data_IF_355038640489
#
_entry.id   IF_355038640489
#
_cell.length_a   1.000
_cell.length_b   1.000
_cell.length_c   1.000
_cell.angle_alpha   90.00
_cell.angle_beta   90.00
_cell.angle_gamma   90.00
#
_symmetry.space_group_name_H-M   'P 1'
#
loop_
_entity.id
_entity.type
_entity.pdbx_description
1 polymer ?
#
# COMPACT_ATOMS: atom_id res chain seq x y z
N UNK A 1 -21.04 -4.87 -21.76
CA UNK A 1 -20.86 -3.40 -21.00
C UNK A 1 -21.81 -4.25 -19.90
N UNK A 2 -23.23 -3.92 -20.06
CA UNK A 2 -24.51 -4.03 -18.71
C UNK A 2 -24.37 -5.52 -18.36
N UNK A 3 -23.94 -6.77 -19.12
CA UNK A 3 -23.47 -7.95 -18.44
C UNK A 3 -22.63 -8.21 -17.36
N UNK A 4 -21.31 -7.83 -17.84
CA UNK A 4 -20.11 -7.76 -16.70
C UNK A 4 -20.64 -7.06 -15.93
N UNK A 5 -21.58 -5.70 -15.50
CA UNK A 5 -21.59 -5.24 -14.12
C UNK A 5 -22.50 -5.63 -13.97
N UNK A 6 -23.37 -6.95 -13.83
CA UNK A 6 -24.07 -7.55 -12.71
C UNK A 6 -23.63 -9.16 -12.29
N UNK A 7 -22.16 -8.55 -12.24
CA UNK A 7 -21.37 -9.63 -11.43
C UNK A 7 -21.84 -11.44 -11.88
N UNK A 8 -22.47 -11.53 -13.11
CA UNK A 8 -22.79 -12.87 -13.39
C UNK A 8 -21.71 -13.18 -14.23
N UNK A 9 -20.41 -12.68 -14.65
CA UNK A 9 -19.17 -13.33 -14.84
C UNK A 9 -18.39 -13.62 -14.79
N UNK A 10 -17.38 -14.73 -15.12
CA UNK A 10 -16.09 -14.97 -14.01
C UNK A 10 -15.55 -15.12 -15.66
N UNK A 11 -13.58 -15.44 -15.49
CA UNK A 11 -12.84 -15.60 -16.42
C UNK A 11 -13.07 -16.90 -17.00
N UNK A 12 -13.34 -17.87 -16.09
CA UNK A 12 -13.59 -19.49 -16.73
C UNK A 12 -14.85 -19.57 -17.65
N UNK A 13 -15.85 -18.59 -17.56
CA UNK A 13 -16.93 -18.45 -18.49
C UNK A 13 -16.33 -17.84 -19.53
N UNK A 14 -15.46 -16.51 -19.97
CA UNK A 14 -15.44 -16.19 -20.99
C UNK A 14 -14.23 -15.70 -21.09
N UNK A 15 -13.11 -16.65 -20.87
CA UNK A 15 -11.30 -16.53 -21.11
C UNK A 15 -11.17 -15.62 -22.64
N UNK A 16 -11.99 -15.86 -23.68
CA UNK A 16 -11.81 -14.78 -25.24
C UNK A 16 -12.09 -13.73 -25.04
N UNK A 17 -13.10 -13.29 -23.60
CA UNK A 17 -13.04 -11.75 -23.93
C UNK A 17 -11.72 -10.78 -23.32
N UNK A 18 -11.47 -11.36 -22.35
CA UNK A 18 -10.46 -11.07 -21.63
C UNK A 18 -9.14 -10.87 -22.87
N UNK A 19 -9.01 -11.97 -23.54
CA UNK A 19 -7.73 -12.15 -24.36
C UNK A 19 -8.19 -11.18 -25.32
N UNK A 20 -9.20 -10.87 -26.01
CA UNK A 20 -9.32 -10.05 -27.48
C UNK A 20 -9.18 -8.21 -26.30
N UNK A 21 -10.02 -8.19 -25.08
CA UNK A 21 -9.70 -7.22 -24.82
C UNK A 21 -8.39 -6.91 -24.38
N UNK A 22 -7.29 -7.75 -24.21
CA UNK A 22 -6.05 -7.81 -24.53
C UNK A 22 -5.12 -7.34 -25.31
N UNK A 23 -5.96 -7.81 -26.53
CA UNK A 23 -5.21 -8.18 -27.75
C UNK A 23 -5.78 -6.44 -28.85
N UNK A 24 -7.14 -6.11 -28.37
CA UNK A 24 -7.14 -4.82 -28.40
C UNK A 24 -7.04 -3.29 -27.60
N UNK A 25 -6.01 -3.64 -27.02
CA UNK A 25 -5.69 -2.97 -25.62
C UNK A 25 -6.93 -1.96 -25.22
N UNK A 26 -8.17 -2.90 -25.33
CA UNK A 26 -9.20 -1.75 -24.67
C UNK A 26 -9.05 -1.44 -23.02
N UNK A 27 -8.44 -0.50 -22.51
CA UNK A 27 -8.23 -0.48 -21.37
C UNK A 27 -9.53 -0.40 -20.30
N UNK A 28 -10.63 0.46 -20.77
CA UNK A 28 -11.56 -0.02 -19.69
C UNK A 28 -12.50 -1.34 -19.48
N UNK A 29 -12.41 -1.94 -20.89
CA UNK A 29 -12.97 -3.50 -20.76
C UNK A 29 -11.84 -4.51 -19.80
N UNK A 30 -10.53 -3.72 -19.79
CA UNK A 30 -9.46 -4.58 -19.10
C UNK A 30 -9.80 -4.33 -17.40
N UNK A 31 -10.10 -2.95 -17.29
CA UNK A 31 -10.23 -2.45 -16.08
C UNK A 31 -11.70 -3.05 -14.99
N UNK A 32 -12.52 -3.17 -16.37
CA UNK A 32 -13.90 -3.72 -15.59
C UNK A 32 -13.81 -5.15 -15.47
N UNK A 33 -13.41 -6.12 -16.37
CA UNK A 33 -12.90 -7.24 -15.94
C UNK A 33 -11.92 -7.57 -14.77
N UNK A 34 -11.31 -6.83 -14.06
CA UNK A 34 -10.03 -7.22 -13.50
C UNK A 34 -11.07 -6.61 -12.26
N UNK A 35 -12.03 -6.09 -11.92
CA UNK A 35 -12.36 -5.55 -10.73
C UNK A 35 -13.78 -6.47 -10.67
N UNK A 36 -14.37 -7.22 -11.70
CA UNK A 36 -15.53 -7.92 -11.66
C UNK A 36 -15.60 -9.62 -11.80
N UNK A 37 -14.29 -10.18 -12.21
CA UNK A 37 -14.16 -11.43 -12.68
C UNK A 37 -12.83 -11.48 -11.12
N UNK A 38 -13.68 -12.78 -10.25
CA UNK A 38 -12.81 -13.17 -9.19
C UNK A 38 -11.93 -14.12 -9.60
N UNK A 39 -11.87 -15.09 -10.91
CA UNK A 39 -10.71 -15.92 -11.16
C UNK A 39 -9.67 -15.82 -12.14
N UNK A 40 -9.26 -14.59 -12.28
CA UNK A 40 -8.46 -13.86 -13.03
C UNK A 40 -7.02 -14.73 -13.04
N UNK A 41 -6.57 -15.59 -13.70
CA UNK A 41 -5.42 -16.35 -14.06
C UNK A 41 -4.10 -15.08 -14.05
N UNK A 42 -2.93 -15.52 -13.13
CA UNK A 42 -2.02 -14.71 -12.96
C UNK A 42 -1.51 -13.97 -13.72
N UNK A 43 -1.11 -15.03 -14.83
CA UNK A 43 -0.66 -14.75 -16.18
C UNK A 43 -1.25 -13.39 -16.49
N UNK A 44 -2.35 -13.30 -17.22
CA UNK A 44 -3.63 -12.38 -17.32
C UNK A 44 -2.86 -11.49 -16.30
N UNK A 45 -3.28 -11.55 -15.02
CA UNK A 45 -3.10 -10.44 -14.58
C UNK A 45 -1.67 -9.48 -14.93
N UNK A 46 -0.70 -10.21 -15.17
CA UNK A 46 0.67 -9.76 -15.35
C UNK A 46 1.00 -9.24 -16.87
N UNK A 47 -0.04 -9.42 -17.66
CA UNK A 47 -0.36 -9.00 -19.54
C UNK A 47 -1.53 -7.68 -18.96
N UNK A 48 -2.47 -7.69 -18.29
CA UNK A 48 -2.66 -5.96 -17.45
C UNK A 48 -1.85 -5.49 -17.13
N UNK A 49 -0.80 -5.54 -16.19
CA UNK A 49 -0.08 -4.69 -15.73
C UNK A 49 1.00 -3.89 -16.51
N UNK A 50 1.55 -5.05 -17.26
CA UNK A 50 2.61 -4.58 -18.49
C UNK A 50 1.84 -3.50 -19.63
N UNK A 51 0.41 -3.72 -19.91
CA UNK A 51 -0.13 -3.10 -20.95
C UNK A 51 -0.01 -1.44 -19.99
N UNK A 52 -0.64 -1.63 -18.60
CA UNK A 52 -0.93 -0.24 -18.22
C UNK A 52 0.28 0.26 -17.89
N UNK A 53 1.78 -0.26 -17.46
CA UNK A 53 2.75 0.01 -17.38
C UNK A 53 3.19 0.66 -18.68
N UNK A 54 3.00 0.48 -20.01
CA UNK A 54 3.89 0.44 -21.45
C UNK A 54 2.82 1.75 -21.82
N UNK A 55 1.51 1.96 -21.32
CA UNK A 55 0.95 3.17 -21.63
C UNK A 55 1.20 4.81 -21.20
N UNK A 56 1.47 5.56 -22.46
CA UNK A 56 1.66 6.98 -21.87
C UNK A 56 0.23 7.39 -21.23
N UNK A 57 0.88 8.50 -20.51
CA UNK A 57 -0.51 9.34 -19.27
C UNK A 57 -1.65 10.12 -20.35
N UNK A 58 -0.58 10.95 -21.10
CA UNK A 58 -1.02 11.65 -22.51
C UNK A 58 -2.47 11.03 -23.29
N UNK A 59 -2.09 9.22 -23.05
CA UNK A 59 -3.30 8.66 -24.06
C UNK A 59 -4.36 8.16 -23.04
N UNK A 60 -4.42 8.63 -21.87
CA UNK A 60 -5.65 8.08 -20.81
C UNK A 60 -6.05 9.25 -20.44
N UNK A 61 -6.10 10.43 -20.80
CA UNK A 61 -6.86 11.45 -20.69
C UNK A 61 -7.38 12.04 -21.56
N UNK A 62 -7.53 11.50 -22.70
CA UNK A 62 -8.61 11.80 -23.97
C UNK A 62 -9.82 10.17 -23.40
N UNK A 63 -9.09 9.69 -22.87
CA UNK A 63 -10.33 8.02 -22.70
C UNK A 63 -11.29 8.81 -21.29
N UNK A 64 -12.12 9.34 -21.58
CA UNK A 64 -13.34 9.68 -20.61
C UNK A 64 -13.74 8.48 -20.04
N UNK A 65 -12.90 8.00 -18.58
CA UNK A 65 -12.92 6.87 -17.91
C UNK A 65 -13.84 7.50 -16.44
N UNK A 66 -15.14 7.13 -16.14
CA UNK A 66 -15.99 7.38 -15.25
C UNK A 66 -15.29 6.93 -13.74
N UNK A 67 -14.66 7.90 -13.27
CA UNK A 67 -14.11 7.59 -12.08
C UNK A 67 -15.35 7.57 -10.30
N UNK A 68 -16.78 7.21 -11.29
CA UNK A 68 -17.57 6.61 -10.37
C UNK A 68 -18.00 5.07 -10.26
N UNK A 69 -16.77 4.40 -10.43
CA UNK A 69 -17.21 2.85 -10.01
C UNK A 69 -16.50 2.49 -9.00
N UNK A 70 -16.86 3.19 -7.99
CA UNK A 70 -16.60 2.92 -6.46
C UNK A 70 -17.34 1.80 -6.18
N UNK A 71 -17.68 0.23 -6.08
CA UNK A 71 -18.37 -0.88 -5.66
C UNK A 71 -18.03 -0.90 -3.90
N UNK A 72 -19.10 0.25 -3.70
CA UNK A 72 -19.50 0.16 -2.15
C UNK A 72 -19.91 -1.38 -1.56
N UNK A 73 -18.48 -2.15 -1.33
CA UNK A 73 -18.84 -3.40 -0.42
C UNK A 73 -19.07 -2.81 0.90
N UNK A 74 -20.35 -2.43 1.35
CA UNK A 74 -20.63 -2.39 2.80
C UNK A 74 -20.69 -3.87 3.06
N UNK A 75 -19.50 -4.03 4.17
CA UNK A 75 -20.22 -5.02 5.06
C UNK A 75 -20.37 -4.95 6.16
N UNK A 76 -21.32 -4.73 6.52
CA UNK A 76 -21.90 -4.42 7.73
C UNK A 76 -20.97 -4.76 9.49
N UNK A 77 -20.78 -3.69 9.81
CA UNK A 77 -20.20 -4.00 11.42
C UNK A 77 -20.88 -2.66 11.44
N UNK A 78 -21.70 -3.61 13.16
CA UNK A 78 -22.64 -2.72 13.87
C UNK A 78 -22.51 -1.55 14.36
N UNK A 79 -22.99 -0.30 13.92
CA UNK A 79 -22.95 0.62 15.57
C UNK A 79 -23.03 0.28 16.67
N UNK A 80 -21.79 0.90 17.28
CA UNK A 80 -22.11 1.48 18.67
C UNK A 80 -21.01 2.71 18.91
N UNK A 81 -21.74 3.85 19.63
CA UNK A 81 -21.18 5.03 19.33
C UNK A 81 -20.23 5.76 20.44
N UNK A 82 -19.75 6.56 20.10
CA UNK A 82 -18.92 7.59 20.65
C UNK A 82 -18.11 6.86 22.08
N UNK A 83 -16.77 7.24 21.86
CA UNK A 83 -16.47 8.22 22.59
C UNK A 83 -14.88 9.08 22.13
N UNK A 84 -14.88 10.07 21.53
CA UNK A 84 -13.83 10.66 20.96
C UNK A 84 -12.71 11.34 21.94
N UNK A 85 -11.81 10.52 22.19
CA UNK A 85 -10.19 11.52 22.68
C UNK A 85 -9.52 11.48 21.37
N UNK A 86 -9.45 12.84 20.95
CA UNK A 86 -8.20 12.99 19.87
C UNK A 86 -6.83 12.79 20.86
N UNK A 87 -5.75 11.67 20.39
CA UNK A 87 -4.20 11.80 20.95
C UNK A 87 -4.17 12.09 19.53
N UNK A 88 -3.46 13.17 19.36
CA UNK A 88 -2.37 13.48 17.81
C UNK A 88 -1.06 12.95 18.77
N UNK A 89 -0.64 11.34 18.41
CA UNK A 89 0.42 11.26 18.34
C UNK A 89 1.65 11.85 17.61
N UNK A 90 2.29 12.83 17.83
CA UNK A 90 3.15 14.06 17.16
C UNK A 90 4.38 13.03 17.03
N UNK A 91 4.86 12.65 15.82
CA UNK A 91 5.87 11.50 15.27
C UNK A 91 6.14 12.35 14.06
N UNK A 92 6.68 13.93 13.94
CA UNK A 92 7.34 14.26 12.91
C UNK A 92 8.86 13.44 13.05
N UNK A 93 9.10 12.71 11.59
CA UNK A 93 10.42 11.87 11.53
C UNK A 93 10.85 13.05 11.15
N UNK A 94 11.79 13.52 12.04
CA UNK A 94 13.69 14.03 11.87
C UNK A 94 14.51 12.91 11.75
N UNK A 95 14.85 13.03 10.86
CA UNK A 95 15.78 11.59 10.69
C UNK A 95 17.11 11.98 12.22
N UNK A 96 17.67 10.67 11.86
CA UNK A 96 18.70 10.43 13.51
C UNK A 96 19.86 10.71 12.69
N UNK A 97 20.49 11.70 13.08
CA UNK A 97 21.90 12.07 12.65
C UNK A 97 22.64 11.25 13.61
N UNK A 98 23.60 10.09 13.20
CA UNK A 98 24.49 9.67 13.87
C UNK A 98 25.66 10.64 14.19
N UNK A 99 26.05 11.17 14.98
CA UNK A 99 26.95 11.75 15.18
C UNK A 99 28.43 10.61 15.35
N UNK A 100 29.46 11.03 14.20
CA UNK A 100 30.93 10.81 14.31
C UNK A 100 31.58 11.50 13.67
N UNK A 101 32.27 12.40 13.97
CA UNK A 101 33.43 12.94 14.03
C UNK A 101 33.80 13.80 12.42
N UNK A 102 33.35 15.19 12.63
CA UNK A 102 34.99 16.17 11.69
C UNK A 102 35.36 15.99 9.78
N UNK A 103 34.97 16.61 9.28
CA UNK A 103 34.98 18.47 8.91
C UNK A 103 34.43 18.32 7.66
N UNK A 104 34.18 19.81 7.63
CA UNK A 104 33.23 20.63 6.87
C UNK A 104 33.68 20.35 5.45
N UNK A 105 32.50 20.04 4.53
CA UNK A 105 31.89 21.30 3.32
C UNK A 105 30.99 20.95 2.76
N UNK A 106 30.39 22.08 2.90
CA UNK A 106 29.13 22.64 2.37
C UNK A 106 28.43 22.33 1.21
N UNK A 107 28.06 21.35 0.42
CA UNK A 107 27.66 21.30 -0.52
C UNK A 107 26.31 21.08 -0.43
N UNK A 108 25.18 22.32 -0.49
CA UNK A 108 23.58 21.96 -0.54
C UNK A 108 23.45 21.80 -1.79
N UNK A 109 23.21 20.53 -2.43
CA UNK A 109 23.07 20.13 -3.53
C UNK A 109 21.91 19.18 -3.33
N UNK A 110 20.68 19.39 -3.71
CA UNK A 110 19.09 18.86 -4.70
C UNK A 110 19.32 17.65 -3.69
N UNK A 111 18.72 17.77 -2.82
CA UNK A 111 17.56 16.48 -2.22
C UNK A 111 15.88 17.17 -2.94
N UNK A 112 15.71 17.09 -3.66
CA UNK A 112 15.04 17.43 -4.67
C UNK A 112 13.48 16.07 -4.02
N UNK A 113 12.70 17.20 -3.41
CA UNK A 113 11.38 16.83 -3.28
C UNK A 113 10.36 16.16 -4.01
N UNK A 114 10.71 14.68 -4.05
CA UNK A 114 9.55 13.83 -5.39
C UNK A 114 9.15 13.00 -4.46
N UNK A 115 8.97 13.75 -3.05
CA UNK A 115 7.70 12.79 -2.42
C UNK A 115 6.28 13.42 -2.38
N UNK A 116 6.48 13.97 -2.75
CA UNK A 116 4.82 14.96 -3.08
C UNK A 116 3.97 14.40 -4.45
N UNK A 117 4.43 14.00 -5.43
CA UNK A 117 4.07 13.96 -6.57
C UNK A 117 3.88 12.78 -7.14
N UNK A 118 2.53 12.26 -7.61
CA UNK A 118 2.21 10.95 -7.48
C UNK A 118 3.05 10.50 -9.44
N UNK A 119 4.26 9.39 -9.07
CA UNK A 119 5.04 9.26 -10.54
C UNK A 119 3.93 9.12 -11.51
N UNK A 120 2.75 8.53 -11.87
CA UNK A 120 2.10 8.40 -12.92
C UNK A 120 0.92 9.68 -12.62
N UNK A 121 0.25 9.84 -14.07
CA UNK A 121 -1.01 9.94 -14.30
C UNK A 121 -2.08 9.18 -13.26
N UNK A 122 -3.43 10.12 -12.86
CA UNK A 122 -4.26 9.46 -12.12
C UNK A 122 -5.18 8.58 -12.63
N UNK A 123 -5.41 8.33 -13.75
CA UNK A 123 -5.90 7.48 -14.59
C UNK A 123 -4.95 5.91 -14.48
N UNK A 124 -4.04 6.23 -14.95
CA UNK A 124 -2.79 5.22 -14.68
C UNK A 124 -2.75 4.50 -13.48
N UNK A 125 -2.62 5.49 -11.86
CA UNK A 125 -2.74 5.28 -10.64
C UNK A 125 -4.19 4.39 -10.35
N UNK A 126 -5.15 4.96 -11.12
CA UNK A 126 -6.95 3.51 -10.97
C UNK A 126 -6.74 2.63 -11.38
N UNK A 127 -5.95 2.27 -12.62
CA UNK A 127 -5.87 0.74 -13.64
C UNK A 127 -4.54 0.23 -12.40
N UNK A 128 -3.33 0.51 -12.31
CA UNK A 128 -2.60 -0.22 -11.00
C UNK A 128 -3.31 -0.78 -9.63
N UNK A 129 -3.78 0.18 -9.08
CA UNK A 129 -4.66 0.37 -7.99
C UNK A 129 -5.54 -1.20 -7.56
N UNK A 130 -6.30 -1.14 -9.17
CA UNK A 130 -7.22 -2.56 -9.68
C UNK A 130 -6.01 -3.89 -9.54
N UNK A 131 -5.16 -3.63 -10.38
CA UNK A 131 -4.09 -4.94 -10.23
C UNK A 131 -3.87 -5.09 -8.85
N UNK A 132 -3.35 -4.00 -8.12
CA UNK A 132 -2.91 -4.14 -6.50
C UNK A 132 -4.19 -4.88 -5.91
N UNK A 133 -5.13 -4.81 -5.80
CA UNK A 133 -6.55 -5.09 -5.25
C UNK A 133 -7.00 -6.89 -5.90
N UNK A 134 -6.35 -7.21 -6.77
CA UNK A 134 -6.69 -8.43 -7.60
C UNK A 134 -6.41 -9.70 -6.80
N UNK A 135 -7.00 -10.61 -6.98
CA UNK A 135 -6.85 -11.43 -5.98
C UNK A 135 -6.02 -11.99 -6.39
N UNK A 136 -4.62 -12.92 -6.13
CA UNK A 136 -3.35 -14.05 -6.54
C UNK A 136 -2.96 -14.20 -6.02
N UNK A 137 -2.34 -15.78 -6.31
CA UNK A 137 -1.22 -16.55 -5.84
C UNK A 137 -0.05 -16.32 -6.06
N UNK A 138 1.47 -16.03 -5.03
CA UNK A 138 2.36 -15.93 -4.83
C UNK A 138 3.09 -16.57 -5.33
N UNK A 139 2.69 -17.40 -5.80
CA UNK A 139 3.81 -19.10 -6.72
C UNK A 139 3.64 -18.97 -7.84
N UNK A 140 2.29 -18.40 -8.61
CA UNK A 140 1.63 -18.46 -10.15
C UNK A 140 2.32 -16.82 -10.41
N UNK A 141 1.74 -15.94 -10.05
CA UNK A 141 2.34 -14.49 -10.01
C UNK A 141 4.22 -14.62 -9.98
N UNK A 142 4.68 -14.54 -9.41
CA UNK A 142 6.17 -14.43 -9.47
C UNK A 142 6.76 -14.83 -10.62
N UNK A 143 6.73 -16.33 -11.16
CA UNK A 143 7.13 -16.33 -12.68
C UNK A 143 6.34 -15.36 -13.82
N UNK A 144 5.38 -14.99 -13.56
CA UNK A 144 4.98 -13.48 -15.18
C UNK A 144 5.85 -12.61 -14.44
N UNK A 145 5.91 -12.39 -13.47
CA UNK A 145 6.61 -10.59 -13.16
C UNK A 145 7.74 -10.51 -13.62
N UNK A 146 8.21 -11.89 -13.81
CA UNK A 146 9.80 -11.07 -14.53
C UNK A 146 10.27 -11.39 -15.72
N UNK A 147 9.40 -11.19 -16.45
CA UNK A 147 8.88 -10.76 -17.80
C UNK A 147 8.96 -9.48 -17.75
N UNK A 148 8.69 -8.64 -16.95
CA UNK A 148 8.55 -7.10 -16.86
C UNK A 148 9.82 -6.72 -16.91
N UNK A 149 10.15 -5.62 -17.93
CA UNK A 149 11.13 -4.88 -18.33
C UNK A 149 11.73 -4.03 -17.04
N UNK A 150 12.98 -3.44 -16.91
CA UNK A 150 13.60 -3.04 -15.60
C UNK A 150 13.10 -1.52 -15.59
N UNK A 151 12.51 -0.55 -16.23
CA UNK A 151 12.00 0.51 -16.71
C UNK A 151 10.15 0.54 -15.88
N UNK A 152 9.70 -0.52 -16.39
CA UNK A 152 8.76 -1.09 -15.92
C UNK A 152 8.23 -1.58 -14.50
N UNK A 153 9.32 -2.17 -13.87
CA UNK A 153 9.95 -2.42 -12.63
C UNK A 153 9.92 -1.50 -11.57
N UNK A 154 11.02 0.03 -11.89
CA UNK A 154 11.31 1.14 -11.22
C UNK A 154 9.95 1.85 -11.37
N UNK A 155 9.55 2.39 -12.23
CA UNK A 155 8.03 2.82 -12.28
C UNK A 155 7.23 2.17 -11.25
N UNK A 156 6.47 0.94 -11.26
CA UNK A 156 6.43 0.14 -10.41
C UNK A 156 6.48 0.25 -9.01
N UNK A 157 7.61 0.48 -8.51
CA UNK A 157 7.97 0.33 -7.56
C UNK A 157 8.31 1.47 -6.77
N UNK A 158 7.95 2.70 -7.39
CA UNK A 158 8.25 4.14 -7.16
C UNK A 158 6.89 4.48 -7.10
N UNK A 159 5.72 3.99 -7.71
CA UNK A 159 4.22 3.88 -7.58
C UNK A 159 4.13 3.47 -6.15
N UNK A 160 4.51 2.18 -5.47
CA UNK A 160 3.90 1.24 -4.48
C UNK A 160 4.07 2.43 -3.67
N UNK A 161 5.41 2.69 -3.66
CA UNK A 161 6.30 3.44 -2.22
C UNK A 161 5.76 5.07 -2.39
N UNK A 162 5.00 5.72 -3.33
CA UNK A 162 4.26 6.71 -3.44
C UNK A 162 3.00 6.56 -2.51
N UNK A 163 2.41 5.21 -2.93
CA UNK A 163 0.83 4.88 -2.99
C UNK A 163 1.40 4.51 -0.94
N UNK A 164 2.15 3.72 -0.79
CA UNK A 164 2.24 3.37 0.91
C UNK A 164 2.41 4.48 1.67
N UNK A 165 3.10 5.29 1.14
CA UNK A 165 3.92 6.79 1.86
C UNK A 165 2.12 7.58 2.29
N UNK A 166 1.58 7.23 1.38
CA UNK A 166 -0.08 8.38 0.89
C UNK A 166 -0.97 7.66 2.02
N UNK A 167 -0.85 6.59 2.40
CA UNK A 167 -2.00 5.33 3.23
C UNK A 167 -1.30 5.54 4.55
N UNK A 168 -0.21 5.77 4.84
CA UNK A 168 0.81 5.89 5.90
C UNK A 168 0.57 7.27 6.87
N UNK A 169 0.08 8.18 5.58
CA UNK A 169 -0.04 9.82 5.60
C UNK A 169 -1.03 10.62 6.69
N UNK A 170 -2.48 9.04 6.44
CA UNK A 170 -3.81 9.44 6.78
C UNK A 170 -4.40 10.37 7.69
N UNK A 171 -4.24 11.47 7.89
CA UNK A 171 -5.26 12.57 8.26
C UNK A 171 -5.94 13.68 7.12
N UNK A 172 -7.20 13.25 6.69
CA UNK A 172 -8.13 14.03 5.81
C UNK A 172 -7.15 14.21 4.01
N UNK A 173 -6.86 13.91 3.40
CA UNK A 173 -6.82 14.52 1.94
C UNK A 173 -7.40 13.39 0.98
N UNK A 174 -8.64 13.52 0.55
CA UNK A 174 -9.41 12.09 -0.15
C UNK A 174 -8.79 12.24 -1.36
N UNK A 175 -8.37 10.83 -1.86
CA UNK A 175 -7.56 10.35 -3.15
C UNK A 175 -8.41 9.77 -3.44
N UNK A 176 -9.05 10.01 -4.77
CA UNK A 176 -10.52 9.00 -5.05
C UNK A 176 -9.36 7.30 -5.12
N UNK A 177 -9.88 6.42 -5.26
CA UNK A 177 -9.26 5.33 -5.26
C UNK A 177 -8.31 4.51 -4.66
N UNK A 178 -7.80 4.80 -3.55
CA UNK A 178 -7.05 4.63 -2.44
C UNK A 178 -7.62 3.79 -1.43
N UNK A 179 -8.87 4.14 -1.17
CA UNK A 179 -10.08 3.62 -0.34
C UNK A 179 -9.78 2.08 0.13
N UNK A 180 -9.28 1.55 -0.90
CA UNK A 180 -9.67 -0.28 -0.63
C UNK A 180 -8.23 -0.85 -0.37
N UNK A 181 -6.72 -0.22 -0.58
CA UNK A 181 -5.79 -0.28 -0.38
C UNK A 181 -5.05 -0.84 0.42
N UNK A 182 -4.79 -1.90 1.40
CA UNK A 182 -4.35 -2.38 2.74
C UNK A 182 -2.68 -2.16 2.61
N UNK A 183 -2.44 -1.79 3.66
CA UNK A 183 -0.59 -1.09 3.67
C UNK A 183 -0.19 -2.87 3.37
N UNK A 184 -0.44 -3.76 4.01
CA UNK A 184 -0.40 -5.22 3.95
C UNK A 184 0.17 -5.68 2.37
N UNK A 185 -1.19 -5.39 1.43
CA UNK A 185 -1.37 -5.55 -0.42
C UNK A 185 -0.43 -4.64 -0.80
N UNK A 186 0.49 -3.67 -0.42
CA UNK A 186 1.28 -2.61 -1.10
C UNK A 186 2.74 -3.48 -0.54
N UNK A 187 2.94 -3.78 0.71
CA UNK A 187 4.28 -4.63 1.11
C UNK A 187 4.06 -5.69 0.16
N UNK A 188 3.20 -6.77 0.24
CA UNK A 188 3.17 -7.76 -0.76
C UNK A 188 3.37 -7.54 -2.16
N UNK A 189 3.00 -6.77 -2.53
CA UNK A 189 3.67 -6.37 -4.00
C UNK A 189 4.89 -5.61 -4.10
N UNK A 190 4.97 -5.15 -3.10
CA UNK A 190 6.48 -4.40 -3.09
C UNK A 190 7.56 -5.61 -2.72
N UNK A 191 7.21 -6.54 -2.11
CA UNK A 191 8.46 -8.37 -1.90
C UNK A 191 8.23 -8.89 -2.73
N UNK A 192 6.95 -8.87 -3.75
CA UNK A 192 6.87 -9.95 -4.91
C UNK A 192 7.91 -9.28 -5.89
N UNK A 193 8.02 -8.10 -6.14
CA UNK A 193 8.39 -7.24 -7.25
C UNK A 193 9.78 -7.32 -7.08
N UNK A 194 10.73 -7.40 -5.74
CA UNK A 194 11.95 -6.94 -5.56
C UNK A 194 12.44 -8.62 -5.38
N UNK A 195 11.58 -9.55 -5.30
CA UNK A 195 11.52 -10.92 -5.07
C UNK A 195 11.74 -11.65 -6.81
N UNK A 196 11.30 -10.98 -7.40
CA UNK A 196 11.19 -11.42 -9.16
C UNK A 196 12.45 -10.50 -9.40
N UNK A 197 12.88 -9.30 -9.14
CA UNK A 197 13.74 -8.48 -10.11
C UNK A 197 15.07 -8.02 -9.04
N UNK A 198 15.35 -9.14 -7.57
CA UNK A 198 16.55 -8.22 -6.74
C UNK A 198 17.60 -7.87 -7.57
N UNK A 199 18.13 -9.06 -8.78
CA UNK A 199 19.76 -8.63 -9.47
C UNK A 199 19.04 -7.43 -10.09
N UNK A 200 18.26 -7.42 -10.93
CA UNK A 200 18.61 -6.04 -12.03
C UNK A 200 18.39 -4.71 -11.10
N UNK A 201 17.35 -5.02 -10.46
CA UNK A 201 17.45 -3.62 -9.14
C UNK A 201 18.72 -3.19 -8.76
N UNK A 202 19.56 -3.61 -8.17
CA UNK A 202 20.56 -3.75 -8.13
C UNK A 202 21.99 -3.57 -8.68
N UNK A 203 21.27 -3.64 -9.31
CA UNK A 203 22.51 -3.14 -10.78
C UNK A 203 22.51 -1.76 -11.69
N UNK A 204 20.99 -1.76 -11.64
CA UNK A 204 21.19 -0.86 -11.95
C UNK A 204 21.24 0.83 -10.93
N UNK A 205 21.53 2.03 -11.70
CA UNK A 205 22.20 2.79 -10.61
C UNK A 205 21.37 3.52 -10.45
N UNK A 206 19.96 3.59 -11.06
CA UNK A 206 19.31 4.27 -11.40
C UNK A 206 18.19 4.20 -9.86
N UNK A 207 17.62 2.61 -10.18
CA UNK A 207 17.01 1.86 -8.52
C UNK A 207 18.09 2.17 -7.30
N UNK A 208 19.33 2.86 -6.75
CA UNK A 208 20.28 2.80 -5.60
C UNK A 208 19.45 3.65 -4.84
N UNK A 209 18.99 5.02 -5.37
CA UNK A 209 18.16 6.07 -4.51
C UNK A 209 17.10 5.52 -3.94
N UNK A 210 16.11 4.92 -4.86
CA UNK A 210 14.88 3.94 -4.36
C UNK A 210 14.82 3.10 -3.27
N UNK A 211 16.35 2.35 -3.47
CA UNK A 211 16.62 1.48 -2.50
C UNK A 211 17.18 1.64 -1.24
N UNK A 212 17.97 2.81 -0.85
CA UNK A 212 18.21 3.01 0.13
C UNK A 212 17.21 3.54 0.84
N UNK A 213 15.80 4.24 0.16
CA UNK A 213 15.03 5.11 0.91
C UNK A 213 14.16 3.75 1.05
N UNK A 214 13.79 2.63 0.54
CA UNK A 214 13.24 1.97 1.01
C UNK A 214 13.80 1.01 2.28
N UNK A 215 15.33 0.37 2.59
CA UNK A 215 15.78 0.18 3.37
C UNK A 215 16.06 1.07 4.45
N UNK A 216 16.58 2.37 4.37
CA UNK A 216 15.71 3.51 5.40
C UNK A 216 14.77 3.26 5.94
N UNK A 217 13.73 3.25 5.17
CA UNK A 217 12.24 3.37 5.79
C UNK A 217 11.83 1.85 6.47
N UNK A 218 12.21 0.67 6.33
CA UNK A 218 12.23 -0.28 6.39
C UNK A 218 12.64 -0.51 8.14
N UNK A 219 13.89 -0.30 8.16
CA UNK A 219 15.20 -0.18 9.09
C UNK A 219 14.05 0.54 10.48
N UNK A 220 13.56 1.82 9.81
CA UNK A 220 12.60 3.06 11.00
C UNK A 220 11.55 2.22 11.56
N UNK A 221 10.73 1.90 10.60
CA UNK A 221 9.31 0.61 10.97
C UNK A 221 10.17 -0.61 11.34
N UNK A 222 11.29 -1.19 11.27
CA UNK A 222 11.78 -1.99 12.26
C UNK A 222 11.66 -1.96 13.90
N UNK A 223 12.52 -0.49 13.63
CA UNK A 223 13.17 0.15 15.23
C UNK A 223 11.79 0.54 16.08
N UNK A 224 10.80 1.28 15.48
CA UNK A 224 9.48 1.77 15.55
C UNK A 224 8.87 0.11 16.33
N UNK A 225 8.35 -0.79 15.56
CA UNK A 225 7.67 -1.77 16.27
C UNK A 225 8.56 -2.24 17.45
N UNK A 226 10.16 -2.20 17.10
CA UNK A 226 10.72 -2.79 18.14
C UNK A 226 10.21 -1.80 19.60
N UNK A 227 10.94 -0.74 20.03
CA UNK A 227 9.99 0.23 20.73
C UNK A 227 8.48 -0.04 20.75
N UNK A 228 7.10 0.05 20.46
CA UNK A 228 6.56 -0.32 20.99
C UNK A 228 6.29 -1.78 21.37
N UNK A 229 7.07 -2.47 21.10
CA UNK A 229 7.21 -4.29 21.44
C UNK A 229 7.79 -3.75 23.35
N UNK A 230 8.45 -3.30 23.65
CA UNK A 230 9.19 -2.31 25.01
C UNK A 230 7.75 -1.92 25.50
N UNK A 231 6.85 -1.45 25.09
CA UNK A 231 5.98 -0.56 25.58
C UNK A 231 5.23 -1.39 25.48
N UNK A 232 4.34 -2.67 24.83
CA UNK A 232 3.62 -3.33 24.99
C UNK A 232 3.64 -4.66 26.85
N UNK A 233 5.21 -5.09 26.47
CA UNK A 233 5.41 -6.11 27.95
C UNK A 233 5.17 -4.64 29.69
N UNK A 234 5.06 -3.43 29.31
CA UNK A 234 5.38 -2.48 30.46
C UNK A 234 3.77 -2.34 30.03
N UNK A 235 2.96 -2.09 29.47
CA UNK A 235 1.27 -2.25 29.36
C UNK A 235 0.61 -3.25 30.19
N UNK A 236 1.41 -4.97 29.24
CA UNK A 236 0.97 -5.98 30.35
C UNK A 236 1.23 -5.80 31.76
N UNK A 237 1.96 -5.39 32.35
CA UNK A 237 2.61 -5.72 33.62
C UNK A 237 1.71 -4.53 34.54
N UNK A 238 0.98 -3.20 33.63
CA UNK A 238 0.39 -2.67 34.40
C UNK A 238 -1.16 -2.42 34.46
N UNK A 239 -1.48 -3.72 33.60
CA UNK A 239 -2.78 -4.19 33.34
C UNK A 239 -2.77 -5.07 34.28
N UNK A 240 -2.22 -6.32 35.04
CA UNK A 240 -1.94 -7.29 36.24
C UNK A 240 -1.90 -6.30 37.19
N UNK A 241 -1.45 -5.55 37.55
CA UNK A 241 -1.39 -4.85 38.66
C UNK A 241 -2.88 -3.82 38.65
N UNK A 242 -3.43 -3.47 37.80
CA UNK A 242 -4.67 -2.85 37.75
C UNK A 242 -5.70 -3.71 37.72
N UNK A 243 -5.47 -5.58 37.20
CA UNK A 243 -6.56 -6.39 37.95
C UNK A 243 -6.00 -6.82 38.95
N UNK A 244 -6.34 -6.22 40.25
CA UNK A 244 -6.04 -6.85 41.50
C UNK A 244 -7.10 -8.08 41.91
N UNK A 245 -6.75 -9.17 41.99
CA UNK A 245 -7.42 -10.34 42.47
C UNK A 245 -7.41 -10.02 44.15
N UNK A 246 -7.59 -8.88 44.58
CA UNK A 246 -7.91 -8.29 45.88
C UNK A 246 -9.28 -8.75 45.93
N UNK A 247 -9.51 -9.84 46.11
CA UNK A 247 -10.24 -10.75 47.24
C UNK A 247 -9.77 -11.07 48.47
N UNK A 248 -9.68 -9.65 49.48
CA UNK A 248 -8.80 -9.94 50.64
C UNK A 248 -7.14 -8.79 50.45
N UNK A 249 -7.30 -8.19 51.58
CA UNK A 249 -7.36 -8.08 52.40
C UNK A 249 -7.78 -6.85 53.06
N UNK A 250 -7.82 -7.16 54.62
CA UNK A 250 -8.90 -6.10 55.52
C UNK A 250 -8.04 -4.69 55.64
N UNK A 251 -8.80 -3.69 55.30
CA UNK A 251 -8.18 -1.97 55.59
C UNK A 251 -8.96 -1.71 56.39
N UNK A 252 -8.08 -1.32 57.52
CA UNK A 252 -8.65 -0.13 58.91
C UNK A 252 -8.34 1.56 58.64
N UNK A 253 -9.57 2.07 58.47
CA UNK A 253 -10.01 3.39 58.15
C UNK A 253 -10.09 4.17 60.03
N UNK A 254 -9.02 5.07 60.16
CA UNK A 254 -9.37 6.05 61.42
C UNK A 254 -10.25 6.93 60.99
N UNK A 255 -11.69 6.93 61.33
CA UNK A 255 -12.73 8.16 61.75
C UNK A 255 -12.64 8.49 62.90
N UNK A 256 -12.25 10.25 62.73
CA UNK A 256 -12.36 11.49 63.54
C UNK A 256 -13.54 11.65 63.52
N UNK A 257 -14.27 11.58 64.73
CA UNK A 257 -15.40 12.41 65.29
C UNK A 257 -15.23 13.84 65.71
N UNK A 258 -16.06 14.64 65.01
CA UNK A 258 -15.73 15.83 65.43
C UNK A 258 -17.20 15.89 66.12
#
# INVERSE_FOLDING_TARGET
>A
VQLIQKQGLSYSMCPELMAIAVEKTDIHLLQLCLQQFPDIPEEVICTCLKIFLSIGDDHLETMNMNSDFVLDHTVEHNKMDELSKIVQNGCTFELIEEVSCDTQTIQKSQEIELSETCPVGPHKATLLNTIICSAYSETFLLPHLKDLSAKEVILFLQYLQYVYVQCSKESSTHFPGIFHLTIQQIMDWLCLLLDAHFTVVVMLPEARGLLSKLHKFVRAQVHFYSELNKIEGSLKHLQRINHPEDKGLYSIEVIKLT
#
